data_IF_836272833026
#
_entry.id   IF_836272833026
#
_cell.length_a   1.000
_cell.length_b   1.000
_cell.length_c   1.000
_cell.angle_alpha   90.00
_cell.angle_beta   90.00
_cell.angle_gamma   90.00
#
_symmetry.space_group_name_H-M   'P 1'
#
loop_
_entity.id
_entity.type
_entity.pdbx_description
1 polymer ?
#
# COMPACT_ATOMS: atom_id res chain seq x y z
N UNK A 1 -30.48 -43.56 35.95
CA UNK A 1 -29.40 -43.43 35.13
C UNK A 1 -29.65 -42.63 34.07
N UNK A 2 -29.37 -41.33 33.67
CA UNK A 2 -29.73 -40.87 32.50
C UNK A 2 -28.14 -40.10 31.63
N UNK A 3 -27.99 -41.21 30.32
CA UNK A 3 -26.85 -40.81 29.93
C UNK A 3 -26.66 -39.71 29.26
N UNK A 4 -26.03 -38.54 29.93
CA UNK A 4 -25.52 -37.10 28.97
C UNK A 4 -25.01 -37.58 27.48
N UNK A 5 -25.78 -37.15 26.56
CA UNK A 5 -25.28 -36.97 25.18
C UNK A 5 -24.19 -35.63 25.12
N UNK A 6 -23.04 -35.73 25.24
CA UNK A 6 -21.56 -34.83 24.18
C UNK A 6 -22.31 -34.66 23.01
N UNK A 7 -23.01 -33.73 22.73
CA UNK A 7 -22.89 -32.59 21.29
C UNK A 7 -21.39 -32.52 20.89
N UNK A 8 -21.43 -32.94 20.10
CA UNK A 8 -20.11 -33.23 19.19
C UNK A 8 -19.94 -31.45 18.57
N UNK A 9 -19.30 -30.41 19.12
CA UNK A 9 -19.23 -28.59 18.58
C UNK A 9 -18.53 -29.40 17.30
N UNK A 10 -19.10 -29.71 16.07
CA UNK A 10 -18.45 -28.94 14.80
C UNK A 10 -17.25 -27.80 14.55
N UNK A 11 -15.81 -28.35 14.83
CA UNK A 11 -15.11 -27.30 14.14
C UNK A 11 -15.76 -26.97 13.37
N UNK A 12 -15.71 -25.89 12.71
CA UNK A 12 -16.28 -25.13 11.38
C UNK A 12 -15.09 -24.93 11.40
N UNK A 13 -14.71 -25.12 9.89
CA UNK A 13 -13.37 -25.16 9.15
C UNK A 13 -13.02 -23.69 8.98
N UNK A 14 -12.02 -23.17 9.68
CA UNK A 14 -11.48 -21.63 8.82
C UNK A 14 -11.15 -21.06 7.69
N UNK A 15 -11.40 -22.24 6.84
CA UNK A 15 -10.70 -22.55 5.57
C UNK A 15 -12.11 -22.07 4.56
N UNK A 16 -12.21 -20.87 3.99
CA UNK A 16 -13.10 -20.76 3.11
C UNK A 16 -13.27 -21.79 1.90
N UNK A 17 -14.48 -21.65 1.58
CA UNK A 17 -14.90 -22.91 0.29
C UNK A 17 -13.96 -22.26 -0.78
N UNK A 18 -13.59 -23.33 -1.53
CA UNK A 18 -12.85 -23.67 -3.02
C UNK A 18 -13.37 -22.35 -3.97
N UNK A 19 -14.80 -22.11 -3.80
CA UNK A 19 -15.43 -21.50 -4.68
C UNK A 19 -15.84 -20.17 -4.13
N UNK A 20 -15.68 -20.02 -2.86
CA UNK A 20 -15.59 -18.81 -1.82
C UNK A 20 -15.19 -17.50 -2.27
N UNK A 21 -15.72 -16.13 -2.98
CA UNK A 21 -15.23 -15.02 -3.13
C UNK A 21 -15.04 -14.16 -2.08
N UNK A 22 -13.30 -14.36 -1.71
CA UNK A 22 -12.65 -13.81 -0.50
C UNK A 22 -12.79 -12.10 -1.07
N UNK A 23 -13.25 -11.29 0.44
CA UNK A 23 -13.34 -9.49 -0.11
C UNK A 23 -11.97 -9.15 0.04
N UNK A 24 -11.31 -8.91 -1.36
CA UNK A 24 -9.91 -8.32 -1.69
C UNK A 24 -9.92 -7.01 -0.48
N UNK A 25 -11.08 -6.02 0.38
CA UNK A 25 -10.59 -5.35 1.55
C UNK A 25 -10.19 -5.90 2.58
N UNK A 26 -9.79 -6.85 2.66
CA UNK A 26 -8.93 -7.53 3.83
C UNK A 26 -7.50 -7.44 3.92
N UNK A 27 -7.06 -7.16 4.62
CA UNK A 27 -5.53 -7.12 4.62
C UNK A 27 -4.47 -8.36 3.95
N UNK A 28 -5.19 -9.28 4.65
CA UNK A 28 -5.12 -10.58 4.26
C UNK A 28 -4.76 -11.38 2.88
N UNK A 29 -6.23 -10.60 2.25
CA UNK A 29 -6.33 -10.99 1.33
C UNK A 29 -6.09 -10.27 -0.33
N UNK A 30 -5.57 -9.18 0.14
CA UNK A 30 -5.34 -8.06 -0.50
C UNK A 30 -3.56 -8.20 -0.57
N UNK A 31 -2.84 -8.59 0.02
CA UNK A 31 -1.59 -9.04 0.20
C UNK A 31 -1.36 -10.44 -0.37
N UNK A 32 -2.25 -11.39 -0.37
CA UNK A 32 -1.99 -13.03 -1.74
C UNK A 32 -2.52 -12.73 -2.57
N UNK A 33 -3.35 -11.52 -3.35
CA UNK A 33 -3.47 -10.77 -4.51
C UNK A 33 -2.04 -10.43 -4.89
N UNK A 34 -1.51 -9.61 -4.55
CA UNK A 34 -0.51 -9.18 -5.16
C UNK A 34 1.09 -9.38 -4.56
N UNK A 35 1.12 -10.84 -3.93
CA UNK A 35 2.48 -10.79 -3.35
C UNK A 35 2.90 -12.30 -3.86
N UNK A 36 2.04 -12.95 -4.22
CA UNK A 36 2.44 -14.56 -4.65
C UNK A 36 3.23 -14.30 -5.77
N UNK A 37 4.33 -15.21 -5.78
CA UNK A 37 5.15 -15.59 -6.93
C UNK A 37 4.47 -15.98 -7.98
N UNK A 38 3.39 -15.85 -8.83
CA UNK A 38 2.88 -15.81 -9.55
C UNK A 38 2.99 -15.25 -10.65
N UNK A 39 2.32 -15.93 -11.87
CA UNK A 39 2.35 -14.60 -12.92
C UNK A 39 0.74 -14.10 -12.74
N UNK A 40 -0.10 -14.82 -12.35
CA UNK A 40 -1.48 -13.81 -12.39
C UNK A 40 -1.20 -12.78 -10.95
N UNK A 41 -0.52 -13.65 -9.95
CA UNK A 41 -0.20 -11.77 -8.87
C UNK A 41 0.41 -10.84 -9.48
N UNK A 42 1.31 -10.84 -10.49
CA UNK A 42 1.89 -10.22 -10.89
C UNK A 42 1.69 -9.15 -11.70
N UNK A 43 0.25 -10.28 -12.82
CA UNK A 43 -0.48 -9.20 -14.39
C UNK A 43 -1.39 -8.23 -13.12
N UNK A 44 -2.36 -9.25 -11.66
CA UNK A 44 -3.11 -7.70 -11.57
C UNK A 44 -2.39 -6.87 -10.40
N UNK A 45 -1.36 -6.99 -10.18
CA UNK A 45 -0.45 -5.98 -9.45
C UNK A 45 -0.10 -4.84 -10.56
N UNK A 46 0.36 -5.39 -11.63
CA UNK A 46 0.62 -4.54 -12.82
C UNK A 46 -0.06 -3.51 -13.15
N UNK A 47 -1.57 -4.25 -13.76
CA UNK A 47 -2.90 -3.93 -13.83
C UNK A 47 -3.74 -3.10 -12.85
N UNK A 48 -3.17 -3.30 -11.42
CA UNK A 48 -3.86 -2.40 -10.31
C UNK A 48 -2.80 -0.81 -10.66
N UNK A 49 -1.62 -1.35 -10.55
CA UNK A 49 -1.08 -0.10 -10.54
C UNK A 49 -0.76 1.17 -12.07
N UNK A 50 -1.42 0.16 -12.69
CA UNK A 50 -1.46 1.34 -14.61
C UNK A 50 -2.76 2.16 -13.99
N UNK A 51 -3.74 1.04 -13.79
CA UNK A 51 -5.46 1.91 -13.50
C UNK A 51 -5.11 3.02 -12.14
N UNK A 52 -4.34 2.99 -11.04
CA UNK A 52 -4.35 4.00 -10.30
C UNK A 52 -3.40 5.22 -11.03
N UNK A 53 -2.35 4.77 -11.33
CA UNK A 53 -1.01 5.99 -11.60
C UNK A 53 -1.59 6.86 -13.29
N UNK A 54 -2.67 5.79 -14.30
CA UNK A 54 -3.12 6.41 -15.36
C UNK A 54 -1.66 6.38 -16.43
N UNK A 55 -1.13 5.32 -16.02
CA UNK A 55 0.09 5.19 -17.38
C UNK A 55 0.33 3.67 -17.26
N UNK A 56 0.82 3.12 -18.42
CA UNK A 56 1.68 1.52 -18.31
C UNK A 56 2.48 1.28 -17.47
N UNK A 57 2.11 0.13 -16.63
CA UNK A 57 2.98 -0.33 -15.64
C UNK A 57 3.70 -1.75 -16.49
N UNK A 58 5.23 -1.98 -17.14
CA UNK A 58 5.34 -3.10 -18.26
C UNK A 58 5.95 -4.07 -17.18
N UNK A 59 6.62 -3.49 -15.85
CA UNK A 59 6.99 -4.21 -15.32
C UNK A 59 7.11 -3.97 -13.55
N UNK A 60 7.28 -4.71 -12.88
CA UNK A 60 7.12 -4.41 -11.26
C UNK A 60 8.23 -5.56 -10.90
N UNK A 61 8.71 -5.41 -9.38
CA UNK A 61 9.54 -5.88 -8.76
C UNK A 61 8.85 -5.64 -7.24
N UNK A 62 8.62 -6.79 -6.96
CA UNK A 62 8.10 -6.77 -5.28
C UNK A 62 9.88 -6.38 -4.51
N UNK A 63 9.60 -5.76 -3.60
CA UNK A 63 10.83 -4.94 -2.87
C UNK A 63 10.83 -5.78 -1.44
N UNK A 64 11.50 -5.56 -0.27
CA UNK A 64 11.34 -5.95 0.96
C UNK A 64 10.38 -5.00 1.61
N UNK A 65 9.93 -5.47 2.24
CA UNK A 65 8.62 -5.06 2.60
C UNK A 65 8.81 -3.77 4.47
N UNK A 66 10.36 -3.96 4.54
CA UNK A 66 10.59 -3.15 6.07
C UNK A 66 12.02 -2.52 5.55
N UNK A 67 11.63 -1.02 4.91
CA UNK A 67 13.15 0.05 5.10
C UNK A 67 13.94 -0.14 6.17
N UNK A 68 15.23 0.16 5.65
CA UNK A 68 16.23 -0.26 6.90
C UNK A 68 15.88 1.35 7.77
N UNK A 69 16.18 1.21 9.44
CA UNK A 69 16.22 2.27 10.12
C UNK A 69 17.33 2.80 10.49
N UNK A 70 17.81 3.86 9.93
CA UNK A 70 19.15 4.31 10.42
C UNK A 70 19.44 4.64 11.72
N UNK A 71 18.45 5.42 12.69
CA UNK A 71 18.56 5.26 13.93
C UNK A 71 17.43 4.51 14.67
N UNK A 72 17.97 3.98 15.89
CA UNK A 72 17.21 3.27 17.27
C UNK A 72 15.88 3.70 17.59
N UNK A 73 15.87 5.36 17.68
CA UNK A 73 14.60 5.95 18.09
C UNK A 73 13.75 5.73 17.13
N UNK A 74 13.96 5.47 15.43
CA UNK A 74 13.18 5.81 14.33
C UNK A 74 12.03 4.60 14.47
N UNK A 75 10.76 5.32 14.06
CA UNK A 75 9.22 3.84 14.10
C UNK A 75 9.86 2.97 13.05
N UNK A 76 9.88 1.91 12.90
CA UNK A 76 9.93 1.08 12.56
C UNK A 76 8.98 0.89 11.48
N UNK A 77 8.68 1.21 9.97
CA UNK A 77 7.75 1.03 9.04
C UNK A 77 7.61 0.16 8.20
N UNK A 78 6.42 -0.56 8.09
CA UNK A 78 6.53 -2.13 7.56
C UNK A 78 5.35 -1.13 6.26
N UNK A 79 5.18 -1.49 5.05
CA UNK A 79 4.49 -1.81 3.91
C UNK A 79 4.14 -2.72 3.17
N UNK A 80 2.53 -2.80 3.09
CA UNK A 80 2.15 -4.28 3.01
C UNK A 80 2.87 -4.51 1.54
N UNK A 81 2.62 -4.07 0.70
CA UNK A 81 3.36 -4.15 -0.83
C UNK A 81 4.30 -3.38 -1.51
N UNK A 82 5.85 -3.64 -1.58
CA UNK A 82 6.79 -2.26 -1.77
C UNK A 82 7.33 -2.75 -2.90
N UNK A 83 6.86 -2.06 -4.30
CA UNK A 83 7.63 -2.26 -5.75
C UNK A 83 8.57 -1.18 -6.54
N UNK A 84 8.89 -2.40 -6.90
CA UNK A 84 10.03 -1.06 -8.10
C UNK A 84 9.64 -1.36 -9.02
N UNK A 85 9.70 0.06 -10.00
CA UNK A 85 9.08 0.02 -11.57
C UNK A 85 10.76 -0.34 -12.18
N UNK A 86 10.53 -0.83 -13.69
CA UNK A 86 11.51 -0.82 -14.60
C UNK A 86 12.31 0.99 -14.92
N UNK A 87 11.49 1.75 -14.49
CA UNK A 87 12.21 3.05 -14.76
C UNK A 87 13.01 3.50 -13.26
N UNK A 88 12.96 2.52 -12.45
CA UNK A 88 13.39 2.49 -11.03
C UNK A 88 12.40 3.83 -10.43
N UNK A 89 11.24 3.95 -10.26
CA UNK A 89 10.37 4.15 -9.57
C UNK A 89 9.89 3.57 -8.60
N UNK A 90 9.45 3.93 -7.75
CA UNK A 90 8.81 3.33 -6.52
C UNK A 90 7.45 3.42 -6.22
N UNK A 91 6.79 2.24 -5.70
CA UNK A 91 5.55 2.44 -5.10
C UNK A 91 5.30 1.52 -3.21
N UNK A 92 4.50 2.25 -2.62
CA UNK A 92 4.14 1.70 -1.27
C UNK A 92 3.14 1.52 -1.42
N UNK A 93 2.41 0.23 -1.03
CA UNK A 93 0.73 0.05 -1.51
C UNK A 93 0.25 -0.86 -0.09
N UNK A 94 -0.66 -0.05 0.55
CA UNK A 94 -0.80 -0.21 1.85
C UNK A 94 -2.45 -0.59 1.41
N UNK A 95 -2.95 -1.62 2.63
CA UNK A 95 -4.56 -1.46 2.66
C UNK A 95 -4.91 -1.12 3.83
N UNK A 96 -5.77 -0.20 4.27
CA UNK A 96 -6.27 -0.08 5.76
C UNK A 96 -7.71 -0.02 5.80
N UNK A 97 -8.02 -0.98 6.49
CA UNK A 97 -9.81 -1.54 6.61
C UNK A 97 -10.34 -0.83 7.48
N UNK A 98 -9.50 -0.27 8.60
CA UNK A 98 -10.23 0.80 9.78
C UNK A 98 -9.78 2.26 10.26
N UNK A 99 -10.11 3.01 10.15
CA UNK A 99 -10.08 4.48 10.88
C UNK A 99 -8.89 3.75 11.69
N UNK A 100 -7.51 4.65 12.39
CA UNK A 100 -6.99 4.72 13.29
C UNK A 100 -7.21 5.79 14.02
N UNK A 101 -6.56 5.59 15.62
CA UNK A 101 -6.66 6.36 16.90
C UNK A 101 -6.10 7.77 15.83
N UNK A 102 -4.76 8.12 14.94
CA UNK A 102 -4.00 8.81 14.86
C UNK A 102 -4.31 9.13 13.24
N UNK A 103 -3.65 10.23 13.18
CA UNK A 103 -4.00 11.15 11.52
C UNK A 103 -2.78 10.30 10.57
N UNK A 104 -3.94 9.61 9.82
CA UNK A 104 -3.40 8.72 8.62
C UNK A 104 -2.94 9.66 7.69
N UNK A 105 -3.77 10.98 7.76
CA UNK A 105 -2.72 11.80 6.56
C UNK A 105 -1.14 11.92 6.88
N UNK A 106 -1.01 12.25 7.88
CA UNK A 106 0.26 12.40 8.90
C UNK A 106 1.24 11.21 8.41
N UNK A 107 1.33 10.01 8.88
CA UNK A 107 1.36 8.84 8.50
C UNK A 107 2.16 8.83 7.37
N UNK A 108 1.06 9.13 6.04
CA UNK A 108 1.52 8.67 4.65
C UNK A 108 2.45 9.88 4.30
N UNK A 109 2.71 11.11 4.56
CA UNK A 109 3.06 12.02 4.69
C UNK A 109 4.36 11.27 5.31
N UNK A 110 4.80 10.55 6.28
CA UNK A 110 5.59 10.36 6.48
C UNK A 110 6.85 9.16 5.71
N UNK A 111 5.50 8.12 5.56
CA UNK A 111 5.90 6.82 4.79
C UNK A 111 6.64 7.38 3.25
N UNK A 112 5.93 8.39 2.93
CA UNK A 112 6.68 8.63 1.66
C UNK A 112 7.50 9.74 1.02
N UNK A 113 7.55 10.49 2.74
CA UNK A 113 9.26 11.47 2.93
C UNK A 113 10.13 10.08 2.60
N UNK A 114 10.16 9.06 3.47
CA UNK A 114 11.40 8.58 3.96
C UNK A 114 11.12 7.48 2.48
N UNK A 115 10.01 6.86 1.50
CA UNK A 115 10.31 6.15 0.56
C UNK A 115 11.22 6.80 -0.41
N UNK A 116 11.14 8.86 -0.50
CA UNK A 116 11.96 9.11 -1.18
C UNK A 116 13.19 9.67 -0.57
N UNK A 117 13.11 9.84 0.22
CA UNK A 117 15.07 9.93 1.41
C UNK A 117 15.82 8.62 0.76
N UNK A 118 15.00 7.23 0.79
CA UNK A 118 15.69 6.00 0.57
C UNK A 118 15.81 5.70 -0.65
N UNK A 119 15.44 6.27 -1.65
CA UNK A 119 15.41 6.68 -3.39
C UNK A 119 16.14 7.66 -4.01
N UNK A 120 17.13 8.30 -2.95
CA UNK A 120 17.84 9.29 -3.47
C UNK A 120 19.14 9.22 -3.61
N UNK A 121 19.63 9.33 -4.41
CA UNK A 121 20.71 9.12 -5.10
C UNK A 121 22.11 10.09 -4.26
N UNK A 122 23.54 9.16 -4.19
CA UNK A 122 24.70 9.87 -3.54
C UNK A 122 24.89 10.82 -5.14
N UNK A 123 25.79 11.60 -4.78
CA UNK A 123 26.41 12.20 -6.15
C UNK A 123 26.41 13.98 -5.84
N UNK A 124 27.13 14.54 -7.04
CA UNK A 124 27.51 15.98 -6.91
C UNK A 124 26.10 16.36 -7.51
N UNK A 125 25.13 15.66 -7.93
CA UNK A 125 23.31 16.52 -8.12
C UNK A 125 22.31 15.58 -7.61
N UNK A 126 21.78 16.21 -6.84
CA UNK A 126 20.51 15.77 -6.57
C UNK A 126 19.79 14.67 -7.16
N UNK A 127 19.51 13.68 -7.14
CA UNK A 127 18.60 12.87 -8.34
C UNK A 127 17.79 11.72 -7.34
N UNK A 128 16.62 11.62 -7.79
CA UNK A 128 15.89 10.64 -7.03
C UNK A 128 14.69 10.50 -8.45
N UNK A 129 14.68 8.92 -8.15
CA UNK A 129 12.78 8.72 -9.36
C UNK A 129 11.95 8.56 -7.97
N UNK A 130 10.40 9.16 -9.00
CA UNK A 130 8.96 9.50 -8.32
C UNK A 130 8.83 8.46 -7.44
N UNK A 131 8.46 8.43 -6.11
CA UNK A 131 8.01 7.73 -5.43
C UNK A 131 6.23 7.86 -5.03
N UNK A 132 5.46 6.50 -4.99
CA UNK A 132 3.82 6.85 -4.82
C UNK A 132 3.76 6.02 -3.61
N UNK A 133 3.04 7.06 -2.54
CA UNK A 133 2.46 6.02 -1.45
C UNK A 133 0.88 6.10 -1.73
N UNK A 134 0.32 4.80 -2.40
CA UNK A 134 -0.75 4.58 -2.61
C UNK A 134 -1.69 3.87 -1.37
N UNK A 135 -2.34 4.38 -0.65
CA UNK A 135 -3.07 3.83 0.49
C UNK A 135 -5.24 3.10 -0.30
N UNK A 136 -5.26 1.81 -0.01
CA UNK A 136 -6.47 1.68 -0.41
C UNK A 136 -7.21 1.52 0.79
N UNK A 137 -8.18 2.34 0.91
CA UNK A 137 -8.78 2.64 2.35
C UNK A 137 -10.45 2.13 2.16
N UNK A 138 -10.95 2.07 3.36
CA UNK A 138 -12.63 1.42 3.77
C UNK A 138 -13.08 2.72 4.76
N UNK A 139 -12.15 4.20 4.52
CA UNK A 139 -12.84 4.98 5.70
C UNK A 139 -12.21 6.71 4.66
N UNK A 140 -12.93 7.50 4.94
CA UNK A 140 -12.61 8.98 4.50
C UNK A 140 -11.21 9.77 5.53
N UNK A 141 -10.39 9.95 5.11
CA UNK A 141 -9.25 10.96 5.54
C UNK A 141 -9.99 12.08 6.55
N UNK A 142 -9.21 12.50 7.45
CA UNK A 142 -9.76 14.00 8.37
C UNK A 142 -9.34 15.17 7.63
N UNK A 143 -8.92 14.80 6.37
CA UNK A 143 -8.67 16.16 5.65
C UNK A 143 -9.53 15.99 4.28
N UNK A 144 -10.78 15.47 4.74
CA UNK A 144 -11.92 16.18 4.16
C UNK A 144 -12.10 15.45 2.94
N UNK A 145 -11.13 15.35 1.99
CA UNK A 145 -11.76 14.96 0.41
C UNK A 145 -12.19 13.24 0.73
N UNK A 146 -13.49 13.76 -0.80
CA UNK A 146 -14.05 12.41 -1.00
C UNK A 146 -14.40 11.88 -2.36
N UNK A 147 -13.38 12.31 -2.96
CA UNK A 147 -12.45 11.90 -4.02
C UNK A 147 -12.66 10.37 -4.34
N UNK A 148 -13.00 9.35 -4.99
CA UNK A 148 -12.63 7.93 -4.85
C UNK A 148 -11.29 7.79 -5.19
N UNK A 149 -10.54 8.82 -6.05
CA UNK A 149 -9.28 8.93 -5.99
C UNK A 149 -8.45 10.40 -5.72
N UNK A 150 -8.14 10.51 -4.62
CA UNK A 150 -7.15 11.58 -3.77
C UNK A 150 -5.74 11.50 -4.42
N UNK A 151 -5.26 12.53 -4.97
CA UNK A 151 -3.77 12.76 -5.51
C UNK A 151 -3.30 13.64 -4.88
N UNK A 152 -2.40 13.84 -4.17
CA UNK A 152 -1.92 15.15 -3.56
C UNK A 152 -0.37 14.81 -4.02
N UNK A 153 -0.02 15.78 -4.50
CA UNK A 153 1.67 16.34 -4.56
C UNK A 153 2.27 17.81 -4.20
N UNK A 154 3.18 17.95 -4.19
CA UNK A 154 3.84 19.02 -3.18
C UNK A 154 3.89 20.23 -4.19
N UNK A 155 2.85 21.06 -3.64
CA UNK A 155 2.56 22.37 -4.70
C UNK A 155 2.91 23.62 -3.92
N UNK A 156 3.10 24.71 -4.71
CA UNK A 156 2.87 26.38 -3.95
C UNK A 156 1.37 26.90 -3.65
N UNK A 157 1.49 27.67 -2.80
CA UNK A 157 0.10 28.06 -2.76
C UNK A 157 -1.04 28.68 -3.97
N UNK A 158 -0.09 28.78 -4.69
CA UNK A 158 -0.92 29.33 -6.56
C UNK A 158 -1.07 27.70 -7.21
N UNK A 159 -1.03 26.41 -6.76
CA UNK A 159 -0.73 25.26 -7.15
C UNK A 159 -0.29 24.93 -8.24
N UNK A 160 1.46 25.65 -8.13
CA UNK A 160 2.21 25.26 -8.89
C UNK A 160 2.98 24.19 -8.12
N UNK A 161 3.20 22.79 -9.40
CA UNK A 161 3.81 21.93 -8.89
C UNK A 161 5.39 22.21 -8.48
N UNK A 162 5.88 21.71 -7.48
CA UNK A 162 7.62 21.73 -6.88
C UNK A 162 8.42 20.93 -8.40
N UNK A 163 8.29 19.67 -8.08
CA UNK A 163 9.22 18.53 -8.08
C UNK A 163 8.31 17.41 -8.85
N UNK A 164 7.56 16.59 -8.35
CA UNK A 164 6.67 16.17 -8.51
C UNK A 164 7.16 15.10 -8.31
N UNK A 165 7.63 14.75 -7.50
CA UNK A 165 8.35 13.40 -6.79
C UNK A 165 7.84 12.68 -5.94
N UNK A 166 7.37 13.37 -5.11
CA UNK A 166 6.55 12.55 -3.91
C UNK A 166 5.25 12.60 -4.37
N UNK A 167 4.64 11.68 -4.28
CA UNK A 167 2.76 11.09 -4.63
C UNK A 167 2.34 10.78 -3.50
N UNK A 168 1.25 10.68 -3.02
CA UNK A 168 0.30 10.13 -2.00
C UNK A 168 -0.86 10.11 -2.80
N UNK A 169 -1.79 8.72 -2.38
CA UNK A 169 -2.68 8.55 -3.64
C UNK A 169 -4.02 7.93 -2.60
N UNK A 170 -4.69 8.26 -2.31
CA UNK A 170 -5.71 7.72 -1.35
C UNK A 170 -7.06 6.79 -2.58
N UNK A 171 -7.36 5.93 -2.31
CA UNK A 171 -8.37 4.95 -3.24
C UNK A 171 -9.46 4.44 -1.84
N UNK A 172 -10.59 4.89 -1.95
CA UNK A 172 -12.09 4.91 -1.41
C UNK A 172 -12.51 3.70 -2.00
#
# INVERSE_FOLDING_TARGET
MKEKEKTKEEKTSLRPSPTALLNPRMDVNFKAIFTQETEESNEALKSFLSSVLGKEVVKVQISANEPPVDIPSQIQMTFDVSVTFNNGEKADIEMQGKDQKYDFSVRSEIQVARLLNNNAKKGSNWSAEKVYQISVLNFHPSNGDKSEIAWYTMKNKNGRSLAEYLNIIFLD
#
